data_IF_519333414136
#
_entry.id   IF_519333414136
#
_cell.length_a   1.000
_cell.length_b   1.000
_cell.length_c   1.000
_cell.angle_alpha   90.00
_cell.angle_beta   90.00
_cell.angle_gamma   90.00
#
_symmetry.space_group_name_H-M   'P 1'
#
loop_
_entity.id
_entity.type
_entity.pdbx_description
1 polymer ?
#
# COMPACT_ATOMS: atom_id res chain seq x y z
N UNK A 1 -14.13 16.32 23.21
CA UNK A 1 -15.44 15.98 22.93
C UNK A 1 -16.08 14.49 22.99
N UNK A 2 -17.13 13.47 23.35
CA UNK A 2 -17.17 12.35 24.02
C UNK A 2 -17.27 12.04 22.89
N UNK A 3 -18.03 11.99 21.43
CA UNK A 3 -17.77 11.06 20.06
C UNK A 3 -15.77 11.14 19.60
N UNK A 4 -15.45 12.38 19.85
CA UNK A 4 -13.55 12.60 19.03
C UNK A 4 -13.35 11.81 19.62
N UNK A 5 -13.30 10.97 21.22
CA UNK A 5 -12.35 10.29 22.47
C UNK A 5 -12.67 8.82 21.71
N UNK A 6 -13.92 8.27 20.77
CA UNK A 6 -14.10 7.28 20.31
C UNK A 6 -13.94 7.17 18.98
N UNK A 7 -13.41 7.77 18.07
CA UNK A 7 -13.60 8.44 16.89
C UNK A 7 -11.96 7.62 16.22
N UNK A 8 -12.17 6.67 15.08
CA UNK A 8 -11.15 6.21 13.97
C UNK A 8 -11.72 7.22 12.81
N UNK A 9 -10.61 8.49 12.38
CA UNK A 9 -11.21 8.44 10.79
C UNK A 9 -9.71 8.50 10.07
N UNK A 10 -10.25 7.95 8.73
CA UNK A 10 -9.74 7.35 8.02
C UNK A 10 -9.72 8.22 6.52
N UNK A 11 -8.75 8.43 6.41
CA UNK A 11 -8.56 9.93 4.67
C UNK A 11 -8.00 9.04 3.76
N UNK A 12 -8.42 8.11 3.10
CA UNK A 12 -7.35 7.56 1.87
C UNK A 12 -7.93 8.31 0.69
N UNK A 13 -7.22 8.02 -0.40
CA UNK A 13 -7.00 8.26 -1.73
C UNK A 13 -7.65 6.92 -2.87
N UNK A 14 -8.74 7.37 -3.78
CA UNK A 14 -8.67 6.04 -4.37
C UNK A 14 -7.84 5.66 -5.81
N UNK A 15 -7.08 6.73 -6.21
CA UNK A 15 -6.00 6.39 -7.15
C UNK A 15 -4.52 7.84 -6.99
N UNK A 16 -3.92 7.39 -7.55
CA UNK A 16 -2.90 8.45 -7.80
C UNK A 16 -2.69 9.26 -8.71
N UNK A 17 -3.86 9.22 -9.44
CA UNK A 17 -4.15 10.29 -10.59
C UNK A 17 -2.65 10.50 -11.66
N UNK A 18 -2.06 8.69 -11.85
CA UNK A 18 -0.85 8.71 -12.80
C UNK A 18 0.23 9.50 -12.73
N UNK A 19 0.40 10.35 -11.19
CA UNK A 19 1.56 10.66 -10.99
C UNK A 19 2.55 9.34 -10.64
N UNK A 20 4.11 9.94 -10.69
CA UNK A 20 5.26 9.29 -10.06
C UNK A 20 5.13 9.00 -8.71
N UNK A 21 5.16 7.39 -8.53
CA UNK A 21 5.52 6.62 -7.12
C UNK A 21 6.83 5.77 -7.47
N UNK A 22 7.40 5.99 -6.57
CA UNK A 22 8.82 5.19 -6.68
C UNK A 22 8.86 3.91 -6.33
N UNK A 23 7.68 3.09 -5.21
CA UNK A 23 7.49 1.66 -4.34
C UNK A 23 6.63 0.50 -5.72
N UNK A 24 7.26 -0.34 -5.62
CA UNK A 24 6.65 -1.40 -6.59
C UNK A 24 5.89 -1.64 -6.00
N UNK A 25 4.78 -2.13 -6.59
CA UNK A 25 3.60 -2.64 -5.70
C UNK A 25 3.56 -4.25 -5.28
N UNK A 26 3.69 -4.35 -4.20
CA UNK A 26 3.66 -5.98 -3.35
C UNK A 26 3.11 -6.61 -4.32
N UNK A 27 2.73 -6.87 -5.39
CA UNK A 27 1.78 -7.88 -6.08
C UNK A 27 2.28 -9.16 -6.33
N UNK A 28 1.20 -10.22 -6.51
CA UNK A 28 1.93 -11.84 -6.98
C UNK A 28 2.70 -12.22 -8.01
N UNK A 29 3.45 -12.93 -7.62
CA UNK A 29 4.23 -13.22 -9.05
C UNK A 29 4.16 -13.17 -10.45
N UNK A 30 4.86 -12.69 -10.86
CA UNK A 30 4.32 -11.97 -12.01
C UNK A 30 4.14 -13.02 -13.18
N UNK A 31 3.16 -12.92 -14.48
CA UNK A 31 3.18 -14.01 -15.51
C UNK A 31 3.50 -13.54 -16.81
N UNK A 32 4.03 -13.83 -17.81
CA UNK A 32 4.10 -13.57 -19.15
C UNK A 32 3.02 -14.32 -19.89
N UNK A 33 2.99 -13.83 -21.10
CA UNK A 33 1.58 -13.37 -21.78
C UNK A 33 1.64 -15.50 -22.11
N UNK A 34 2.47 -16.26 -21.81
CA UNK A 34 1.87 -17.87 -21.85
C UNK A 34 1.93 -18.34 -20.79
N UNK A 35 1.76 -17.88 -19.53
CA UNK A 35 0.75 -18.23 -18.13
C UNK A 35 2.83 -18.19 -17.58
N UNK A 36 3.83 -17.83 -18.14
CA UNK A 36 5.17 -18.64 -16.83
C UNK A 36 5.01 -17.39 -15.96
N UNK A 37 5.71 -18.42 -14.69
CA UNK A 37 5.67 -17.44 -14.16
C UNK A 37 7.50 -16.81 -13.20
N UNK A 38 6.91 -15.61 -13.17
CA UNK A 38 8.18 -15.09 -12.85
C UNK A 38 8.35 -14.90 -11.39
N UNK A 39 9.02 -15.46 -10.43
CA UNK A 39 8.98 -16.28 -9.01
C UNK A 39 8.19 -16.87 -8.49
N UNK A 40 8.09 -16.93 -6.93
CA UNK A 40 7.50 -18.21 -6.29
C UNK A 40 6.88 -17.41 -4.94
N UNK A 41 5.98 -17.79 -4.90
CA UNK A 41 4.98 -18.20 -3.50
C UNK A 41 4.69 -19.23 -2.27
N UNK A 42 4.74 -19.29 -1.46
CA UNK A 42 4.21 -20.14 -0.58
C UNK A 42 2.82 -20.58 0.20
N UNK A 43 2.02 -19.86 -1.08
CA UNK A 43 0.82 -20.12 -1.24
C UNK A 43 0.15 -20.73 -2.70
N UNK A 44 -0.68 -21.51 -2.53
CA UNK A 44 -1.22 -22.58 -3.75
C UNK A 44 -1.54 -21.76 -5.26
N UNK A 45 -1.75 -22.21 -5.91
CA UNK A 45 -2.31 -21.50 -7.33
C UNK A 45 -3.67 -21.00 -7.04
N UNK A 46 -4.41 -21.64 -6.59
CA UNK A 46 -5.89 -21.43 -6.35
C UNK A 46 -5.83 -20.13 -4.90
N UNK A 47 -5.45 -20.09 -3.85
CA UNK A 47 -4.90 -19.11 -3.49
C UNK A 47 -4.39 -17.49 -3.99
N UNK A 48 -3.43 -17.83 -5.09
CA UNK A 48 -3.44 -16.60 -5.69
C UNK A 48 -3.72 -16.22 -7.13
N UNK A 49 -4.89 -16.97 -7.25
CA UNK A 49 -5.47 -17.05 -8.38
C UNK A 49 -6.64 -15.77 -8.53
N UNK A 50 -6.84 -15.32 -7.97
CA UNK A 50 -7.71 -13.85 -7.53
C UNK A 50 -6.76 -12.69 -7.84
N UNK A 51 -5.62 -12.91 -8.09
CA UNK A 51 -4.74 -11.31 -7.94
C UNK A 51 -4.71 -11.76 -9.83
N UNK A 52 -4.80 -12.53 -10.29
CA UNK A 52 -4.36 -12.50 -12.18
C UNK A 52 -6.00 -12.14 -12.90
N UNK A 53 -5.87 -11.20 -13.91
CA UNK A 53 -6.84 -11.00 -14.29
C UNK A 53 -7.39 -12.26 -15.55
N UNK A 54 -8.30 -13.26 -15.14
CA UNK A 54 -8.30 -14.38 -15.70
C UNK A 54 -10.03 -15.08 -15.19
N UNK A 55 -10.46 -13.18 -14.62
CA UNK A 55 -11.85 -13.69 -14.39
C UNK A 55 -12.58 -13.49 -15.48
N UNK A 56 -13.75 -13.96 -15.68
CA UNK A 56 -14.82 -13.62 -16.82
C UNK A 56 -15.50 -12.07 -16.58
N UNK A 57 -15.85 -11.64 -17.81
CA UNK A 57 -16.85 -10.19 -17.50
C UNK A 57 -18.21 -10.57 -16.71
N UNK A 58 -18.58 -10.05 -15.58
CA UNK A 58 -19.62 -9.92 -14.74
C UNK A 58 -20.59 -9.59 -15.60
N UNK A 59 -22.08 -10.37 -15.59
CA UNK A 59 -22.97 -10.42 -16.28
C UNK A 59 -23.40 -8.66 -16.42
N UNK A 60 -23.90 -7.83 -15.69
CA UNK A 60 -23.83 -6.34 -15.84
C UNK A 60 -22.86 -5.49 -16.06
N UNK A 61 -21.45 -6.07 -16.84
CA UNK A 61 -20.50 -5.26 -17.34
C UNK A 61 -20.96 -4.75 -19.13
N UNK A 62 -20.68 -3.81 -19.21
CA UNK A 62 -20.55 -3.31 -20.65
C UNK A 62 -19.45 -3.28 -21.29
N UNK A 63 -18.50 -3.04 -21.09
CA UNK A 63 -16.94 -3.17 -21.04
C UNK A 63 -16.09 -4.11 -20.01
N UNK A 64 -15.51 -4.63 -20.61
CA UNK A 64 -14.31 -5.53 -20.10
C UNK A 64 -12.69 -5.61 -20.72
N UNK A 65 -11.93 -5.05 -20.42
CA UNK A 65 -10.92 -5.75 -21.44
C UNK A 65 -10.75 -7.29 -21.71
N UNK A 66 -9.87 -7.51 -22.55
CA UNK A 66 -9.79 -9.19 -22.66
C UNK A 66 -8.17 -9.09 -21.56
N UNK A 67 -9.28 -10.38 -20.70
CA UNK A 67 -8.11 -11.33 -19.86
C UNK A 67 -6.67 -11.52 -20.16
N UNK A 68 -5.56 -10.90 -19.95
CA UNK A 68 -4.51 -11.08 -20.11
C UNK A 68 -3.10 -12.14 -19.25
N UNK A 69 -4.30 -12.36 -17.68
CA UNK A 69 -3.37 -13.51 -17.19
C UNK A 69 -2.29 -12.81 -16.30
N UNK A 70 -2.12 -11.42 -16.61
CA UNK A 70 -1.55 -10.75 -15.64
C UNK A 70 -1.76 -10.43 -14.07
N UNK A 71 -0.48 -9.89 -13.52
CA UNK A 71 -1.10 -9.83 -12.00
C UNK A 71 -1.94 -8.32 -12.11
N UNK A 72 -3.07 -7.80 -11.35
CA UNK A 72 -3.71 -6.54 -11.23
C UNK A 72 -3.58 -5.29 -10.17
N UNK A 73 -3.05 -6.09 -9.25
CA UNK A 73 -3.18 -5.61 -7.83
C UNK A 73 -2.06 -6.05 -7.09
N UNK A 74 -1.61 -5.59 -5.56
CA UNK A 74 -2.61 -4.34 -5.52
C UNK A 74 -1.79 -2.67 -6.74
N UNK A 75 -2.02 -1.88 -6.60
CA UNK A 75 -2.44 -1.00 -7.44
C UNK A 75 -0.91 -0.08 -7.10
N UNK A 76 -0.82 1.35 -7.43
CA UNK A 76 -0.07 2.04 -7.25
C UNK A 76 -0.05 2.86 -5.70
N UNK A 77 1.11 3.09 -5.16
CA UNK A 77 0.36 3.30 -3.68
C UNK A 77 -0.29 5.06 -3.63
N UNK A 78 -0.74 5.10 -2.99
CA UNK A 78 -1.97 6.13 -2.31
C UNK A 78 -2.07 6.60 -0.68
N UNK A 79 -1.89 7.83 -0.84
CA UNK A 79 -1.86 8.35 0.70
C UNK A 79 -2.74 7.87 1.47
N UNK A 80 -2.55 7.87 2.94
CA UNK A 80 -3.69 7.47 3.59
C UNK A 80 -3.32 8.27 4.97
N UNK A 81 -4.07 9.02 5.89
CA UNK A 81 -4.00 9.60 7.13
C UNK A 81 -4.96 8.90 8.26
N UNK A 82 -4.45 8.74 8.97
CA UNK A 82 -5.19 8.39 10.24
C UNK A 82 -5.44 9.17 11.53
N UNK A 83 -6.15 9.22 11.56
CA UNK A 83 -6.39 11.10 12.39
C UNK A 83 -7.44 10.39 13.53
N UNK A 84 -6.89 9.71 14.97
CA UNK A 84 -7.62 9.55 15.82
C UNK A 84 -7.08 10.08 17.30
N UNK A 85 -7.93 9.70 18.44
CA UNK A 85 -7.24 9.93 19.62
C UNK A 85 -6.02 8.85 19.91
N UNK A 86 -5.78 7.74 19.47
CA UNK A 86 -4.87 6.37 19.16
C UNK A 86 -3.83 6.37 18.21
N UNK A 87 -3.94 7.70 17.42
CA UNK A 87 -2.93 7.59 16.46
C UNK A 87 -1.79 8.82 16.07
N UNK A 88 -2.30 9.38 17.95
CA UNK A 88 -1.65 10.81 17.94
C UNK A 88 0.01 10.58 17.99
N UNK A 89 0.78 11.29 17.30
CA UNK A 89 2.34 11.58 17.73
C UNK A 89 2.81 11.86 16.22
N UNK A 90 2.34 11.81 15.35
CA UNK A 90 3.11 11.92 14.23
C UNK A 90 3.66 10.58 13.35
N UNK A 91 3.00 9.21 13.90
CA UNK A 91 3.56 8.08 13.84
C UNK A 91 3.70 7.74 12.12
N UNK A 92 4.53 7.49 11.94
CA UNK A 92 4.47 6.80 9.89
C UNK A 92 4.56 5.31 10.52
N UNK A 93 3.19 4.45 9.77
CA UNK A 93 3.76 3.26 9.55
C UNK A 93 4.11 2.40 8.21
N UNK A 94 5.07 2.03 8.32
CA UNK A 94 5.39 1.16 6.96
C UNK A 94 4.94 -0.02 6.60
N UNK A 95 4.17 -0.79 6.88
CA UNK A 95 3.57 -1.89 6.97
C UNK A 95 2.51 -2.08 5.41
N UNK A 96 2.69 -2.31 4.91
CA UNK A 96 2.13 -3.00 3.73
C UNK A 96 0.45 -2.44 4.27
N UNK A 97 -0.30 -1.93 3.62
CA UNK A 97 -1.79 -1.74 3.45
C UNK A 97 -2.38 -1.45 1.77
N UNK A 98 -3.69 -1.78 1.83
CA UNK A 98 -4.77 -1.58 0.69
C UNK A 98 -5.87 -1.30 1.02
N UNK A 99 -6.63 -1.39 -0.01
CA UNK A 99 -7.87 -0.92 0.48
C UNK A 99 -8.74 -1.54 0.89
N UNK A 100 -8.28 -2.98 0.97
CA UNK A 100 -9.10 -4.17 1.99
C UNK A 100 -8.88 -4.16 3.15
N UNK A 101 -7.94 -3.23 3.08
CA UNK A 101 -7.19 -3.19 5.12
C UNK A 101 -8.47 -2.33 5.67
N UNK A 102 -8.98 -1.77 4.89
CA UNK A 102 -10.33 -0.83 5.84
C UNK A 102 -11.39 -2.09 6.30
N UNK A 103 -12.06 -3.09 5.51
CA UNK A 103 -12.11 -3.77 5.44
C UNK A 103 -12.01 -4.78 7.03
N UNK A 104 -10.68 -5.43 6.82
CA UNK A 104 -9.64 -6.39 7.92
C UNK A 104 -9.83 -5.17 9.25
N UNK A 105 -9.62 -4.08 8.88
CA UNK A 105 -10.02 -3.44 10.23
C UNK A 105 -11.64 -3.15 11.01
N UNK A 106 -12.38 -3.35 10.33
CA UNK A 106 -13.79 -3.42 10.21
C UNK A 106 -13.87 -5.08 11.10
N UNK A 107 -13.68 -5.81 10.48
CA UNK A 107 -13.48 -7.56 10.88
C UNK A 107 -12.95 -7.25 12.00
N UNK A 108 -12.00 -6.94 12.58
CA UNK A 108 -11.12 -6.63 13.64
C UNK A 108 -11.99 -6.14 14.66
N UNK A 109 -12.85 -4.64 14.54
CA UNK A 109 -13.00 -3.81 15.44
C UNK A 109 -14.62 -4.48 15.68
N UNK A 110 -15.53 -5.15 14.70
CA UNK A 110 -16.96 -6.10 14.97
C UNK A 110 -16.79 -7.74 14.72
N UNK A 111 -16.06 -8.39 14.57
CA UNK A 111 -16.13 -9.53 14.57
C UNK A 111 -16.83 -10.03 13.67
N UNK A 112 -17.06 -9.48 12.45
CA UNK A 112 -17.57 -9.87 11.00
C UNK A 112 -16.12 -10.25 10.18
N UNK A 113 -16.57 -10.90 9.17
CA UNK A 113 -16.02 -11.55 7.86
C UNK A 113 -16.10 -10.74 6.91
N UNK A 114 -15.24 -10.27 5.86
CA UNK A 114 -15.49 -10.26 4.31
C UNK A 114 -14.85 -11.16 3.89
N UNK A 115 -15.84 -12.26 3.35
CA UNK A 115 -15.19 -13.36 2.46
C UNK A 115 -14.89 -13.03 1.01
N UNK A 116 -14.74 -11.76 0.33
CA UNK A 116 -14.12 -11.69 -0.49
C UNK A 116 -12.40 -10.88 -0.70
N UNK A 117 -12.00 -11.21 0.29
CA UNK A 117 -10.64 -10.11 0.73
C UNK A 117 -9.80 -11.90 0.40
N UNK A 118 -9.20 -11.78 -0.65
CA UNK A 118 -8.14 -13.09 -1.07
C UNK A 118 -7.30 -13.35 0.02
N UNK A 119 -7.06 -15.05 -0.09
CA UNK A 119 -6.22 -15.50 0.97
C UNK A 119 -4.47 -14.58 0.52
N UNK A 120 -4.12 -13.94 -0.65
CA UNK A 120 -3.35 -13.38 -1.05
C UNK A 120 -3.07 -12.12 -0.57
N UNK A 121 -4.24 -11.26 -0.55
CA UNK A 121 -4.28 -9.75 0.50
C UNK A 121 -4.15 -10.06 1.86
N UNK A 122 -4.93 -11.16 2.18
CA UNK A 122 -5.03 -10.99 4.07
C UNK A 122 -3.30 -11.52 4.18
N UNK A 123 -2.76 -12.49 3.59
CA UNK A 123 -1.09 -12.46 4.38
C UNK A 123 -0.51 -11.23 3.99
N UNK A 124 -0.31 -10.68 2.39
CA UNK A 124 0.70 -9.34 2.60
C UNK A 124 0.12 -8.04 3.22
N UNK A 125 -1.30 -7.82 2.85
CA UNK A 125 -1.41 -6.27 3.49
C UNK A 125 -2.45 -6.46 4.85
N UNK A 126 -2.04 -5.83 5.74
CA UNK A 126 -2.12 -5.77 7.22
C UNK A 126 -3.80 -5.14 7.09
N UNK A 127 -4.37 -5.06 8.65
CA UNK A 127 -5.67 -4.95 8.91
C UNK A 127 -5.42 -3.52 9.60
N UNK A 128 -4.76 -2.60 9.18
CA UNK A 128 -5.02 -1.12 10.09
C UNK A 128 -4.36 -1.54 11.42
N UNK A 129 -4.74 -2.55 12.83
CA UNK A 129 -4.41 -2.43 13.74
C UNK A 129 -3.34 -1.65 14.27
N UNK A 130 -2.03 -2.16 13.50
CA UNK A 130 -0.72 -1.60 13.99
C UNK A 130 -0.69 -0.01 13.65
N UNK A 131 -1.58 1.13 12.88
CA UNK A 131 -1.64 2.36 12.75
C UNK A 131 -1.51 2.85 14.11
N UNK A 132 -2.29 2.26 15.37
CA UNK A 132 -2.81 3.10 16.46
C UNK A 132 -1.99 2.13 17.50
N UNK A 133 -2.10 2.84 18.92
CA UNK A 133 -1.76 2.66 20.30
C UNK A 133 -2.97 2.32 20.95
N UNK A 134 -4.09 2.18 20.92
CA UNK A 134 -4.94 1.43 21.66
C UNK A 134 -4.97 1.05 23.19
N UNK A 135 -3.69 0.58 23.58
CA UNK A 135 -3.61 -0.07 24.95
C UNK A 135 -2.72 1.23 25.60
N UNK A 136 -1.86 2.16 24.82
CA UNK A 136 -1.16 3.61 25.60
C UNK A 136 -1.30 4.52 24.86
N UNK A 137 -2.44 4.97 24.39
CA UNK A 137 -2.62 6.11 23.81
C UNK A 137 -2.03 6.99 24.48
N UNK A 138 -0.98 7.98 23.15
CA UNK A 138 -0.71 8.82 23.42
C UNK A 138 -1.30 10.29 24.49
N UNK A 139 -1.67 10.30 25.02
CA UNK A 139 -1.73 11.83 25.66
C UNK A 139 -1.49 13.31 25.96
N UNK A 140 -0.12 13.20 25.20
CA UNK A 140 0.44 14.10 25.46
C UNK A 140 -0.33 15.73 24.47
N UNK A 141 -0.20 16.95 24.98
CA UNK A 141 -0.68 17.93 24.10
C UNK A 141 -1.06 18.54 22.85
N UNK A 142 -2.13 18.56 22.29
CA UNK A 142 -1.62 18.33 20.82
C UNK A 142 -1.66 20.06 20.28
N UNK A 143 -0.28 20.34 19.98
CA UNK A 143 0.06 21.66 19.24
C UNK A 143 -1.48 22.28 18.97
N UNK A 144 -1.83 23.50 19.20
CA UNK A 144 -2.61 24.04 18.75
C UNK A 144 -2.10 24.42 17.00
N UNK A 145 -2.73 23.88 16.33
CA UNK A 145 -2.86 24.37 15.28
C UNK A 145 -3.51 25.70 14.69
N UNK A 146 -2.85 26.59 14.26
CA UNK A 146 -3.03 27.59 13.50
C UNK A 146 -4.68 27.09 12.42
N UNK A 147 -5.31 27.41 13.09
CA UNK A 147 -7.04 26.75 12.13
C UNK A 147 -7.88 27.27 12.94
N UNK A 148 -8.43 28.10 14.03
CA UNK A 148 -9.52 28.57 14.50
C UNK A 148 -10.23 29.61 13.19
N UNK A 149 -10.40 29.08 12.05
CA UNK A 149 -11.21 29.61 10.99
C UNK A 149 -12.54 28.65 10.96
N UNK A 150 -13.49 30.14 11.14
CA UNK A 150 -15.08 29.66 11.28
C UNK A 150 -15.93 29.59 9.48
N UNK A 151 -16.49 28.13 9.68
CA UNK A 151 -17.16 27.61 8.10
C UNK A 151 -17.17 28.93 7.40
N UNK A 152 -17.21 30.14 7.40
CA UNK A 152 -17.10 30.82 6.13
C UNK A 152 -16.57 31.21 5.94
N UNK A 153 -15.18 31.51 6.71
CA UNK A 153 -13.99 31.47 6.19
C UNK A 153 -12.91 31.05 5.58
N UNK A 154 -13.57 29.59 5.85
CA UNK A 154 -13.28 28.53 4.76
C UNK A 154 -13.56 28.27 3.80
N UNK A 155 -15.14 28.57 3.92
CA UNK A 155 -15.54 28.46 2.26
C UNK A 155 -15.31 29.48 1.37
N UNK A 156 -14.87 30.84 1.90
CA UNK A 156 -14.17 31.82 1.30
C UNK A 156 -13.04 31.85 0.66
N UNK A 157 -12.09 30.89 1.87
CA UNK A 157 -10.95 30.61 0.76
C UNK A 157 -10.89 29.59 -0.24
N UNK A 158 -12.13 28.60 0.06
CA UNK A 158 -12.51 27.65 -1.22
C UNK A 158 -12.49 28.37 -2.70
N UNK A 159 -13.87 29.44 -2.38
CA UNK A 159 -14.21 30.17 -3.77
C UNK A 159 -13.11 31.13 -3.95
N UNK A 160 -12.75 31.30 -3.81
CA UNK A 160 -11.32 31.88 -3.97
C UNK A 160 -10.11 31.31 -5.08
N UNK A 161 -10.01 30.22 -4.03
CA UNK A 161 -8.99 29.08 -4.81
C UNK A 161 -9.88 28.34 -5.99
N UNK A 162 -10.76 28.75 -5.90
CA UNK A 162 -11.72 27.92 -7.64
C UNK A 162 -11.97 28.77 -8.29
N UNK A 163 -11.58 30.25 -8.51
CA UNK A 163 -11.30 31.21 -9.18
C UNK A 163 -9.71 31.25 -10.15
N UNK A 164 -9.14 30.63 -9.18
CA UNK A 164 -7.38 30.39 -9.55
C UNK A 164 -7.17 29.94 -10.73
N UNK A 165 -6.53 29.94 -11.88
CA UNK A 165 -6.62 29.13 -12.94
C UNK A 165 -5.87 27.62 -12.66
N UNK A 166 -5.67 26.89 -13.54
CA UNK A 166 -5.38 25.18 -13.04
C UNK A 166 -4.03 25.37 -12.97
N UNK A 167 -3.38 25.04 -12.18
CA UNK A 167 -1.71 24.26 -11.89
C UNK A 167 -1.16 23.97 -13.22
N UNK A 168 -0.41 24.98 -13.72
CA UNK A 168 0.57 24.50 -15.01
C UNK A 168 1.58 23.85 -14.37
N UNK A 169 1.56 22.91 -15.71
CA UNK A 169 2.97 21.57 -15.39
C UNK A 169 4.18 22.40 -15.45
N UNK A 170 5.05 22.55 -14.76
CA UNK A 170 6.13 23.27 -14.73
C UNK A 170 7.22 22.45 -16.33
N UNK A 171 7.57 23.54 -17.17
CA UNK A 171 8.42 23.37 -18.24
C UNK A 171 9.89 22.39 -18.25
N UNK A 172 10.20 22.66 -16.93
CA UNK A 172 11.16 22.15 -16.29
C UNK A 172 11.11 21.12 -14.50
N UNK A 173 10.72 19.67 -15.50
CA UNK A 173 10.16 19.00 -14.59
C UNK A 173 11.47 18.64 -13.22
N UNK A 174 11.65 18.51 -12.30
CA UNK A 174 12.63 18.11 -11.07
C UNK A 174 12.03 16.87 -10.21
N UNK A 175 12.86 16.33 -10.27
CA UNK A 175 12.58 14.66 -8.89
C UNK A 175 12.73 15.26 -7.89
N UNK A 176 10.90 15.18 -7.48
CA UNK A 176 10.81 15.45 -5.62
C UNK A 176 11.94 14.77 -5.07
N UNK A 177 11.79 15.82 -3.92
CA UNK A 177 12.98 16.02 -2.84
C UNK A 177 12.37 15.71 -1.71
N UNK A 178 12.82 14.66 -1.00
CA UNK A 178 12.55 14.35 0.58
C UNK A 178 12.93 14.91 1.38
N UNK A 179 11.87 15.29 2.26
CA UNK A 179 11.95 16.57 3.34
C UNK A 179 12.85 15.52 4.57
N UNK A 180 13.79 16.25 5.00
CA UNK A 180 15.02 15.68 5.91
C UNK A 180 14.61 16.26 6.99
N UNK A 181 14.20 14.46 8.38
CA UNK A 181 13.96 15.04 9.41
C UNK A 181 13.82 13.91 10.43
N UNK A 182 13.23 13.75 11.65
CA UNK A 182 13.35 12.57 12.25
C UNK A 182 11.18 12.36 12.23
N UNK A 183 11.24 11.01 12.04
CA UNK A 183 9.62 10.84 12.25
C UNK A 183 9.52 9.21 13.17
N UNK A 184 8.28 9.38 13.76
CA UNK A 184 8.74 8.17 14.57
C UNK A 184 8.05 7.16 13.80
N UNK A 185 8.57 5.83 13.76
CA UNK A 185 7.61 4.78 12.76
C UNK A 185 7.48 3.42 13.53
N UNK A 186 6.11 3.39 13.34
CA UNK A 186 5.44 2.17 14.12
C UNK A 186 6.51 0.59 13.83
N UNK A 187 5.96 0.06 14.72
CA UNK A 187 6.58 -1.37 14.92
C UNK A 187 6.09 -2.08 13.72
N UNK A 188 6.94 -2.25 12.55
CA UNK A 188 6.67 -3.14 12.01
C UNK A 188 6.42 -5.01 11.99
N UNK A 189 5.74 -5.85 11.70
CA UNK A 189 5.25 -6.98 11.60
C UNK A 189 6.54 -8.01 10.85
N UNK A 190 7.72 -7.46 10.23
CA UNK A 190 8.20 -8.14 9.47
C UNK A 190 9.92 -8.18 9.95
N UNK A 191 10.27 -8.92 9.93
CA UNK A 191 11.77 -9.18 10.01
C UNK A 191 12.56 -10.01 8.67
N UNK A 192 13.07 -9.10 7.96
CA UNK A 192 13.17 -9.54 6.26
C UNK A 192 14.94 -9.65 6.11
N UNK A 193 15.43 -10.81 5.79
CA UNK A 193 16.49 -10.99 5.04
C UNK A 193 16.63 -11.86 3.95
N UNK A 194 17.69 -11.59 3.53
CA UNK A 194 18.12 -11.85 2.17
C UNK A 194 19.76 -12.13 2.22
N UNK A 195 20.25 -13.26 1.71
CA UNK A 195 21.34 -13.75 1.56
C UNK A 195 21.76 -14.48 0.11
N UNK A 196 23.24 -14.18 -0.63
CA UNK A 196 23.08 -14.82 -1.77
C UNK A 196 24.62 -15.96 -1.78
N UNK A 197 24.25 -17.35 -2.77
CA UNK A 197 25.36 -18.19 -2.98
C UNK A 197 25.73 -17.06 -4.41
N UNK A 198 26.97 -17.55 -4.79
CA UNK A 198 27.35 -17.31 -5.87
C UNK A 198 28.49 -18.02 -6.36
N UNK A 199 27.91 -19.11 -7.20
CA UNK A 199 28.99 -19.88 -8.18
C UNK A 199 29.32 -19.41 -9.65
N UNK A 200 31.11 -18.96 -8.94
CA UNK A 200 31.42 -18.16 -10.24
C UNK A 200 31.77 -19.10 -11.30
N UNK A 201 32.08 -20.55 -11.54
CA UNK A 201 32.39 -21.64 -12.38
C UNK A 201 31.07 -21.64 -13.13
N UNK A 202 29.81 -21.70 -12.54
CA UNK A 202 28.69 -21.87 -13.55
C UNK A 202 27.51 -20.73 -13.87
N UNK A 203 28.56 -19.65 -13.35
CA UNK A 203 27.99 -18.31 -13.20
C UNK A 203 26.37 -18.10 -12.74
N UNK A 204 26.77 -18.58 -12.28
CA UNK A 204 25.06 -18.58 -11.00
C UNK A 204 25.21 -17.34 -9.88
N UNK A 205 23.67 -17.37 -9.65
CA UNK A 205 23.45 -16.42 -8.40
C UNK A 205 22.54 -16.73 -7.62
N UNK A 206 22.63 -17.61 -6.40
CA UNK A 206 20.97 -18.11 -5.58
C UNK A 206 21.14 -17.15 -4.78
N UNK A 207 19.71 -16.32 -4.48
CA UNK A 207 19.30 -16.02 -3.45
C UNK A 207 18.34 -16.24 -2.52
N UNK A 208 18.75 -16.43 -0.81
CA UNK A 208 17.70 -17.28 -0.07
C UNK A 208 16.80 -15.68 0.78
N UNK A 209 15.51 -15.92 0.57
CA UNK A 209 14.88 -14.93 1.53
C UNK A 209 14.36 -15.72 2.43
N UNK A 210 14.34 -14.68 3.59
CA UNK A 210 13.49 -15.13 4.82
C UNK A 210 12.96 -13.86 5.46
N UNK A 211 11.76 -14.26 6.18
CA UNK A 211 10.84 -13.34 6.78
C UNK A 211 10.25 -14.21 8.32
N UNK A 212 11.07 -13.67 9.54
CA UNK A 212 10.95 -14.40 10.77
C UNK A 212 9.99 -13.99 11.41
N UNK A 213 9.10 -12.50 10.62
CA UNK A 213 7.87 -11.69 11.33
C UNK A 213 6.64 -12.36 11.13
N UNK A 214 5.34 -11.93 11.42
CA UNK A 214 4.53 -12.65 11.32
C UNK A 214 3.18 -12.60 10.21
N UNK A 215 3.52 -11.02 9.08
CA UNK A 215 3.12 -11.07 8.00
C UNK A 215 3.60 -11.22 6.62
N UNK A 216 3.03 -12.13 5.66
CA UNK A 216 3.64 -12.38 4.50
C UNK A 216 4.65 -10.53 3.83
N UNK A 217 5.99 -10.91 3.06
CA UNK A 217 5.94 -10.03 2.48
C UNK A 217 6.64 -10.23 1.37
N UNK A 218 6.89 -9.41 -0.06
CA UNK A 218 7.13 -9.20 -1.56
C UNK A 218 8.61 -8.82 -1.40
N UNK A 219 9.19 -10.20 -1.94
CA UNK A 219 10.78 -9.52 -2.41
C UNK A 219 10.55 -9.40 -3.73
N UNK A 220 11.31 -8.28 -4.21
CA UNK A 220 11.45 -7.89 -5.68
C UNK A 220 12.94 -7.80 -6.48
N UNK A 221 12.73 -8.65 -7.41
CA UNK A 221 14.37 -8.64 -7.88
C UNK A 221 14.16 -8.65 -9.07
N UNK A 222 15.24 -7.69 -9.49
CA UNK A 222 14.97 -6.92 -10.68
C UNK A 222 16.47 -7.08 -11.33
N UNK A 223 16.85 -7.34 -12.89
CA UNK A 223 18.03 -7.45 -12.94
C UNK A 223 17.99 -6.04 -13.74
N UNK A 224 19.20 -5.76 -13.44
CA UNK A 224 19.78 -3.94 -13.63
C UNK A 224 20.61 -3.72 -14.95
N UNK A 225 20.68 -5.31 -15.59
CA UNK A 225 21.48 -5.20 -16.78
C UNK A 225 20.33 -5.49 -17.60
N UNK A 226 18.69 -5.45 -17.45
CA UNK A 226 18.05 -5.98 -18.26
C UNK A 226 16.70 -5.39 -18.20
N UNK A 227 16.58 -4.18 -18.13
CA UNK A 227 15.15 -3.55 -17.60
C UNK A 227 13.87 -4.08 -18.35
N UNK A 228 14.12 -4.62 -19.47
CA UNK A 228 13.15 -5.15 -19.88
C UNK A 228 12.51 -6.57 -19.43
N UNK A 229 13.44 -7.33 -18.82
CA UNK A 229 12.71 -8.23 -18.22
C UNK A 229 11.81 -8.09 -17.23
N UNK A 230 10.96 -8.92 -17.33
CA UNK A 230 9.54 -9.49 -15.99
C UNK A 230 9.96 -9.18 -14.84
N UNK A 231 10.13 -8.47 -13.94
CA UNK A 231 10.38 -8.30 -12.36
C UNK A 231 9.76 -9.87 -11.67
N UNK A 232 10.81 -10.58 -11.38
CA UNK A 232 10.75 -11.83 -10.31
C UNK A 232 10.12 -11.25 -8.85
N UNK A 233 9.20 -11.58 -8.63
CA UNK A 233 8.85 -11.08 -7.15
C UNK A 233 8.39 -12.68 -6.50
N UNK A 234 8.84 -13.22 -5.45
CA UNK A 234 9.11 -13.80 -4.15
C UNK A 234 8.23 -13.53 -3.18
N UNK A 235 7.60 -14.32 -2.49
CA UNK A 235 6.54 -14.29 -1.19
C UNK A 235 6.89 -15.91 -0.60
#
# INVERSE_FOLDING_TARGET
PQVWSQTVLLVNFDENDGFFDHVPSPSAPSKDINGVVYGKTTLTDQQVSYEYFNHPAVATSKSQPETDGRVYGPGVRVPMYVISPWSRGGWVNSQVFDHTSILQFLEKRFGVQEPNISPYRRAVCGDLTTAFNFKTPNLLPVAELDGKKTKAEADAIRVAQELLPQVSVPSQQQFPQQEIGIRPSRALPYILHTSAKVDVTQKTVKLMFSNTGKQAAVFHVYNRLDLTAIPRRYM
#
